data_IF_571883107408
#
_entry.id   IF_571883107408
#
_cell.length_a   1.000
_cell.length_b   1.000
_cell.length_c   1.000
_cell.angle_alpha   90.00
_cell.angle_beta   90.00
_cell.angle_gamma   90.00
#
_symmetry.space_group_name_H-M   'P 1'
#
loop_
_entity.id
_entity.type
_entity.pdbx_description
1 polymer ?
#
# COMPACT_ATOMS: atom_id res chain seq x y z
N UNK A 1 0.49 -42.16 -3.43
CA UNK A 1 0.72 -40.95 -2.27
C UNK A 1 2.12 -39.34 -2.31
N UNK A 2 2.50 -39.88 -3.90
CA UNK A 2 3.22 -38.34 -4.27
C UNK A 2 2.22 -37.37 -4.69
N UNK A 3 0.51 -37.31 -5.02
CA UNK A 3 0.11 -36.55 -5.30
C UNK A 3 -0.87 -35.97 -3.74
N UNK A 4 -0.94 -36.70 -3.13
CA UNK A 4 -1.51 -35.83 -1.52
C UNK A 4 -0.54 -34.79 -1.00
N UNK A 5 1.20 -35.09 -1.05
CA UNK A 5 1.79 -34.25 -0.66
C UNK A 5 1.78 -32.75 -1.40
N UNK A 6 1.57 -33.21 -2.71
CA UNK A 6 1.49 -31.84 -3.66
C UNK A 6 -0.02 -30.83 -2.89
N UNK A 7 -0.73 -31.69 -3.20
CA UNK A 7 -2.19 -30.98 -2.90
C UNK A 7 -1.91 -30.50 -0.98
N UNK A 8 -1.40 -30.62 -0.09
CA UNK A 8 -1.21 -30.26 0.77
C UNK A 8 -0.02 -28.82 1.02
N UNK A 9 1.20 -29.22 0.39
CA UNK A 9 1.90 -27.88 -0.43
C UNK A 9 1.04 -26.44 -0.76
N UNK A 10 0.18 -27.18 -2.23
CA UNK A 10 -0.78 -25.86 -2.33
C UNK A 10 -1.84 -25.47 -1.70
N UNK A 11 -2.19 -25.98 -0.77
CA UNK A 11 -3.34 -25.05 0.29
C UNK A 11 -2.37 -24.43 1.39
N UNK A 12 -1.40 -24.95 1.74
CA UNK A 12 -0.76 -24.06 2.50
C UNK A 12 0.08 -22.85 1.63
N UNK A 13 0.38 -22.63 0.81
CA UNK A 13 0.98 -21.79 0.08
C UNK A 13 -0.37 -21.16 -0.37
N UNK A 14 -1.53 -21.14 -0.47
CA UNK A 14 -2.87 -20.60 -0.90
C UNK A 14 -3.25 -19.75 0.30
N UNK A 15 -3.58 -20.17 1.54
CA UNK A 15 -3.37 -20.02 2.77
C UNK A 15 -2.45 -18.15 3.44
N UNK A 16 -0.91 -18.71 2.84
CA UNK A 16 -0.41 -17.83 3.62
C UNK A 16 0.37 -16.84 2.35
N UNK A 17 -0.57 -16.62 1.07
CA UNK A 17 -0.77 -15.61 0.29
C UNK A 17 -1.91 -14.88 0.61
N UNK A 18 -2.81 -15.38 0.27
CA UNK A 18 -3.98 -14.67 1.08
C UNK A 18 -3.85 -13.70 2.05
N UNK A 19 -2.87 -14.11 3.01
CA UNK A 19 -3.03 -12.75 4.51
C UNK A 19 -1.68 -11.77 3.77
N UNK A 20 -0.81 -12.39 2.90
CA UNK A 20 0.07 -11.27 2.66
C UNK A 20 -0.60 -10.39 1.68
N UNK A 21 -1.46 -10.46 0.97
CA UNK A 21 -2.12 -9.64 0.50
C UNK A 21 -2.67 -8.71 1.11
N UNK A 22 -3.64 -8.93 2.45
CA UNK A 22 -4.67 -8.31 2.37
C UNK A 22 -3.79 -7.66 3.84
N UNK A 23 -3.09 -7.17 3.88
CA UNK A 23 -2.05 -6.50 5.22
C UNK A 23 -1.36 -5.81 4.19
N UNK A 24 -1.43 -5.62 2.97
CA UNK A 24 -0.89 -4.25 2.19
C UNK A 24 -1.80 -3.83 1.50
N UNK A 25 -3.40 -4.62 1.60
CA UNK A 25 -4.30 -3.62 1.46
C UNK A 25 -4.06 -2.83 2.36
N UNK A 26 -4.67 -2.95 3.82
CA UNK A 26 -4.98 -2.73 5.12
C UNK A 26 -3.79 -1.41 5.76
N UNK A 27 -2.69 -1.58 4.91
CA UNK A 27 -1.80 -0.61 5.33
C UNK A 27 -2.20 0.36 4.48
N UNK A 28 -2.48 -0.21 3.18
CA UNK A 28 -2.99 1.01 1.99
C UNK A 28 -4.28 1.67 2.46
N UNK A 29 -5.03 1.13 2.92
CA UNK A 29 -6.72 1.46 3.54
C UNK A 29 -6.28 2.87 4.54
N UNK A 30 -5.52 2.56 5.36
CA UNK A 30 -4.61 4.00 6.49
C UNK A 30 -3.75 4.21 6.69
N UNK A 31 -3.38 4.52 4.78
CA UNK A 31 -2.29 5.77 4.44
C UNK A 31 -3.31 6.52 4.13
N UNK A 32 -3.03 7.98 4.59
CA UNK A 32 -2.97 9.24 4.30
C UNK A 32 -2.60 8.90 3.00
N UNK A 33 -3.44 8.91 1.87
CA UNK A 33 -2.69 9.30 0.43
C UNK A 33 -3.16 10.31 -0.30
N UNK A 34 -3.15 10.51 -1.33
CA UNK A 34 -3.61 11.81 -2.65
C UNK A 34 -4.10 11.24 -3.60
N UNK A 35 -5.37 11.26 -3.58
CA UNK A 35 -5.44 10.73 -5.02
C UNK A 35 -5.52 11.76 -6.24
N UNK A 36 -5.42 12.60 -5.65
CA UNK A 36 -5.29 14.25 -6.48
C UNK A 36 -4.52 14.81 -7.03
N UNK A 37 -3.60 15.46 -7.80
CA UNK A 37 -2.27 15.69 -7.63
C UNK A 37 -2.83 17.36 -8.42
N UNK A 38 -2.69 18.70 -7.47
CA UNK A 38 -2.57 19.92 -7.88
C UNK A 38 -1.90 19.78 -8.79
N UNK A 39 -2.01 20.97 -10.17
CA UNK A 39 -0.24 20.86 -11.07
C UNK A 39 0.07 22.40 -10.65
N UNK A 40 -0.80 23.62 -9.55
CA UNK A 40 -0.77 24.81 -9.46
C UNK A 40 0.28 24.81 -8.71
N UNK A 41 0.97 25.65 -9.16
CA UNK A 41 2.34 26.51 -8.38
C UNK A 41 2.08 26.39 -7.05
N UNK A 42 2.54 25.95 -6.10
CA UNK A 42 2.08 26.98 -4.50
C UNK A 42 3.26 27.47 -3.90
N UNK A 43 3.10 28.96 -3.54
CA UNK A 43 3.77 29.81 -3.51
C UNK A 43 3.84 29.67 -1.93
N UNK A 44 5.62 28.79 -2.02
CA UNK A 44 6.10 28.52 -0.55
C UNK A 44 6.11 29.74 0.64
N UNK A 45 6.03 31.13 0.41
CA UNK A 45 6.05 32.00 1.34
C UNK A 45 4.41 31.79 2.27
N UNK A 46 3.41 31.48 1.59
CA UNK A 46 1.96 30.93 2.17
C UNK A 46 1.96 29.88 2.98
N UNK A 47 3.04 28.71 2.63
CA UNK A 47 3.04 27.54 2.91
C UNK A 47 3.39 27.65 4.57
N UNK A 48 2.45 27.29 5.93
CA UNK A 48 2.87 26.89 7.22
C UNK A 48 4.00 25.64 7.72
N UNK A 49 3.09 24.78 6.96
CA UNK A 49 4.00 23.56 7.45
C UNK A 49 3.67 22.74 5.89
N UNK A 50 4.42 20.89 6.17
CA UNK A 50 4.05 20.84 4.97
C UNK A 50 4.58 18.88 5.56
N UNK A 51 3.81 18.13 5.25
CA UNK A 51 4.26 16.55 5.36
C UNK A 51 4.33 15.74 4.42
N UNK A 52 5.23 14.81 4.39
CA UNK A 52 5.11 14.05 3.22
C UNK A 52 3.77 12.30 3.90
N UNK A 53 3.32 12.49 2.34
CA UNK A 53 2.61 11.06 2.85
C UNK A 53 3.08 9.73 3.08
N UNK A 54 2.62 8.42 3.42
CA UNK A 54 3.06 7.28 3.26
C UNK A 54 4.04 6.90 2.54
N UNK A 55 4.66 5.65 2.53
CA UNK A 55 5.82 5.21 1.64
C UNK A 55 4.57 3.97 1.10
N UNK A 56 3.94 3.75 1.57
CA UNK A 56 3.30 3.02 0.80
C UNK A 56 1.89 3.90 0.14
N UNK A 57 1.98 4.37 0.16
CA UNK A 57 1.37 5.60 -1.54
C UNK A 57 1.69 5.06 -2.71
N UNK A 58 1.12 4.61 -3.57
CA UNK A 58 1.54 4.44 -5.30
C UNK A 58 2.34 5.43 -5.86
N UNK A 59 1.92 6.57 -5.24
CA UNK A 59 2.45 7.87 -5.55
C UNK A 59 3.07 8.89 -4.30
N UNK A 60 3.88 8.89 -3.82
CA UNK A 60 4.31 10.08 -2.88
C UNK A 60 4.23 11.37 -2.93
N UNK A 61 3.41 12.26 -2.14
CA UNK A 61 2.94 13.56 -2.27
C UNK A 61 3.71 14.27 -0.92
N UNK A 62 3.20 15.61 -0.97
CA UNK A 62 3.55 16.95 -0.33
C UNK A 62 1.96 17.06 0.15
N UNK A 63 1.96 17.26 1.77
CA UNK A 63 0.82 17.81 1.98
C UNK A 63 0.45 18.87 3.18
#
# INVERSE_FOLDING_TARGET
MRSLMCLLFLVIFCSVQMTSSSTLSIDGANSKCCGEFSNVKIPVKLVTSYSWTSSSCPRRAIV
#
